data_IF_447660581266
#
_entry.id   IF_447660581266
#
_cell.length_a   1.000
_cell.length_b   1.000
_cell.length_c   1.000
_cell.angle_alpha   90.00
_cell.angle_beta   90.00
_cell.angle_gamma   90.00
#
_symmetry.space_group_name_H-M   'P 1'
#
loop_
_entity.id
_entity.type
_entity.pdbx_description
1 polymer ?
#
# COMPACT_ATOMS: atom_id res chain seq x y z
N UNK A 1 20.25 -31.21 2.21
CA UNK A 1 19.56 -29.96 1.95
C UNK A 1 18.63 -31.15 0.51
N UNK A 2 17.27 -30.79 0.91
CA UNK A 2 16.61 -30.69 -0.32
C UNK A 2 16.40 -32.51 0.41
N UNK A 3 16.71 -33.23 1.13
CA UNK A 3 16.32 -34.48 1.34
C UNK A 3 14.44 -34.35 1.86
N UNK A 4 14.39 -35.50 1.85
CA UNK A 4 12.90 -35.45 2.01
C UNK A 4 12.86 -36.32 3.40
N UNK A 5 11.49 -35.64 4.46
CA UNK A 5 11.44 -35.92 5.66
C UNK A 5 10.85 -37.28 5.94
N UNK A 6 11.41 -37.77 7.20
CA UNK A 6 10.85 -39.28 7.64
C UNK A 6 8.99 -39.00 7.51
N UNK A 7 8.81 -40.67 6.78
CA UNK A 7 7.39 -40.47 6.87
C UNK A 7 6.72 -40.38 8.48
N UNK A 8 5.68 -39.50 8.39
CA UNK A 8 4.79 -39.27 9.81
C UNK A 8 5.56 -38.68 10.81
N UNK A 9 6.44 -37.62 10.35
CA UNK A 9 7.36 -36.80 11.17
C UNK A 9 6.12 -35.45 11.50
N UNK A 10 6.28 -35.08 12.96
CA UNK A 10 5.17 -34.11 12.82
C UNK A 10 5.74 -33.15 12.78
N UNK A 11 5.18 -31.92 12.19
CA UNK A 11 6.07 -30.31 11.84
C UNK A 11 5.40 -29.53 12.52
N UNK A 12 5.97 -28.11 13.11
CA UNK A 12 4.93 -27.12 13.54
C UNK A 12 5.40 -25.94 12.51
N UNK A 13 4.34 -24.72 12.21
CA UNK A 13 4.82 -24.19 10.85
C UNK A 13 5.69 -23.33 11.86
N UNK A 14 6.94 -22.73 11.48
CA UNK A 14 7.71 -21.46 11.63
C UNK A 14 6.85 -20.43 12.13
N UNK A 15 5.98 -20.00 11.37
CA UNK A 15 4.81 -18.79 11.44
C UNK A 15 4.05 -18.48 12.74
N UNK A 16 3.58 -20.01 12.85
CA UNK A 16 3.01 -20.24 14.11
C UNK A 16 3.21 -20.26 15.34
N UNK A 17 4.68 -20.85 15.34
CA UNK A 17 5.42 -20.78 16.45
C UNK A 17 5.96 -19.25 16.98
N UNK A 18 6.28 -18.02 16.07
CA UNK A 18 6.29 -17.12 16.49
C UNK A 18 4.50 -16.00 17.28
N UNK A 19 4.10 -16.50 16.33
CA UNK A 19 2.78 -16.19 17.25
C UNK A 19 2.15 -16.56 17.84
N UNK A 20 2.76 -17.76 18.58
CA UNK A 20 2.64 -18.20 20.09
C UNK A 20 1.96 -17.55 20.96
N UNK A 21 3.01 -16.76 21.28
CA UNK A 21 2.56 -15.82 22.53
C UNK A 21 1.30 -14.84 22.05
N UNK A 22 1.14 -14.46 20.68
CA UNK A 22 0.17 -13.55 20.28
C UNK A 22 -1.38 -14.21 20.46
N UNK A 23 -1.06 -15.47 20.41
CA UNK A 23 -2.35 -16.36 20.12
C UNK A 23 -2.92 -17.21 21.59
N UNK A 24 -2.17 -17.60 22.24
CA UNK A 24 -2.10 -18.83 23.63
C UNK A 24 -1.43 -18.35 24.86
N UNK A 25 -1.32 -16.65 25.01
CA UNK A 25 -0.75 -16.33 26.07
C UNK A 25 -1.67 -14.81 26.31
N UNK A 26 -1.98 -14.99 27.60
CA UNK A 26 -3.46 -14.16 28.21
C UNK A 26 -2.97 -12.70 28.07
N UNK A 27 -3.97 -11.50 27.50
CA UNK A 27 -3.53 -10.49 27.15
C UNK A 27 -2.78 -9.29 28.61
N UNK A 28 -2.75 -9.79 29.74
CA UNK A 28 -2.15 -9.21 30.60
C UNK A 28 -1.02 -9.65 30.59
N UNK A 29 -0.07 -10.63 30.16
CA UNK A 29 1.16 -11.07 30.08
C UNK A 29 1.70 -11.09 28.60
N UNK A 30 1.34 -10.60 27.89
CA UNK A 30 1.35 -11.42 26.17
C UNK A 30 2.34 -10.21 25.56
N UNK A 31 2.67 -8.90 25.86
CA UNK A 31 3.65 -8.25 25.47
C UNK A 31 5.09 -8.53 26.46
N UNK A 32 5.11 -8.87 27.30
CA UNK A 32 6.09 -9.22 28.36
C UNK A 32 6.43 -10.61 27.73
N UNK A 33 5.66 -11.69 27.08
CA UNK A 33 6.11 -13.04 27.32
C UNK A 33 6.28 -13.10 25.68
N UNK A 34 5.65 -12.11 24.69
CA UNK A 34 6.09 -12.20 23.03
C UNK A 34 7.66 -11.94 23.30
N UNK A 35 7.89 -10.64 23.78
CA UNK A 35 9.74 -10.10 24.18
C UNK A 35 10.50 -10.98 24.32
N UNK A 36 9.68 -11.79 25.20
CA UNK A 36 11.09 -12.83 26.02
C UNK A 36 11.17 -14.28 25.22
N UNK A 37 10.19 -14.69 24.76
CA UNK A 37 9.88 -15.76 23.66
C UNK A 37 10.67 -15.40 22.11
N UNK A 38 10.35 -14.10 21.12
CA UNK A 38 11.06 -13.57 21.05
C UNK A 38 12.89 -13.86 20.77
N UNK A 39 13.52 -13.17 22.27
CA UNK A 39 14.39 -13.12 22.66
C UNK A 39 15.57 -14.62 22.76
N UNK A 40 14.91 -15.65 23.54
CA UNK A 40 14.68 -16.59 23.74
C UNK A 40 14.95 -18.16 22.32
N UNK A 41 14.01 -17.04 20.69
CA UNK A 41 13.86 -18.18 20.29
C UNK A 41 15.32 -18.66 19.84
N UNK A 42 16.43 -18.16 19.39
CA UNK A 42 17.87 -18.80 19.18
C UNK A 42 18.89 -18.50 20.48
N UNK A 43 18.58 -18.03 21.33
CA UNK A 43 19.29 -18.32 22.30
C UNK A 43 19.85 -19.54 22.65
N UNK A 44 21.40 -19.93 22.48
CA UNK A 44 21.97 -21.53 22.62
C UNK A 44 21.35 -22.33 21.79
N UNK A 45 20.80 -22.29 20.94
CA UNK A 45 19.61 -23.26 20.07
C UNK A 45 20.01 -22.83 18.87
N UNK A 46 19.88 -24.02 18.15
CA UNK A 46 19.66 -24.09 16.32
C UNK A 46 18.31 -25.22 16.10
N UNK A 47 17.49 -24.50 15.16
CA UNK A 47 16.67 -25.25 14.67
C UNK A 47 16.78 -25.49 13.12
N UNK A 48 16.19 -27.18 13.33
CA UNK A 48 16.16 -27.55 12.24
C UNK A 48 15.10 -27.10 11.08
N UNK A 49 15.19 -26.52 10.12
CA UNK A 49 14.55 -26.29 9.06
C UNK A 49 13.98 -27.14 7.90
N UNK A 50 12.36 -27.15 7.80
CA UNK A 50 12.47 -27.84 6.46
C UNK A 50 11.61 -27.11 5.47
N UNK A 51 11.58 -27.51 4.19
CA UNK A 51 10.47 -26.23 3.22
C UNK A 51 9.81 -27.20 2.82
N UNK A 52 8.24 -26.89 2.59
CA UNK A 52 7.47 -27.56 1.53
C UNK A 52 7.05 -26.81 0.46
N UNK A 53 7.47 -26.58 -1.09
CA UNK A 53 6.71 -25.53 -1.75
C UNK A 53 5.24 -25.77 -1.82
N UNK A 54 4.80 -24.32 -2.37
CA UNK A 54 3.12 -24.28 -2.28
C UNK A 54 2.93 -25.15 -3.85
N UNK A 55 1.71 -26.27 -3.82
CA UNK A 55 1.41 -26.88 -4.94
C UNK A 55 0.39 -25.51 -5.73
N UNK A 56 0.11 -24.66 -5.40
CA UNK A 56 -0.86 -23.49 -6.16
C UNK A 56 0.04 -22.53 -6.89
N UNK A 57 -0.69 -22.19 -8.13
CA UNK A 57 -0.47 -20.66 -8.75
C UNK A 57 -0.27 -19.87 -8.24
N UNK A 58 -0.86 -19.93 -6.78
CA UNK A 58 -1.36 -18.20 -6.12
C UNK A 58 -0.02 -17.44 -5.52
N UNK A 59 1.22 -18.21 -6.17
CA UNK A 59 2.38 -17.60 -6.01
C UNK A 59 2.66 -17.31 -4.55
N UNK A 60 2.60 -18.36 -3.34
CA UNK A 60 2.73 -18.20 -2.05
C UNK A 60 3.90 -18.40 -1.69
N UNK A 61 4.37 -17.81 -0.56
CA UNK A 61 5.70 -17.88 0.05
C UNK A 61 6.17 -19.62 0.34
N UNK A 62 7.18 -20.22 -0.08
CA UNK A 62 7.61 -21.40 0.57
C UNK A 62 7.33 -21.67 2.00
N UNK A 63 6.37 -22.68 2.45
CA UNK A 63 6.01 -23.03 3.76
C UNK A 63 7.25 -23.72 4.74
N UNK A 64 7.63 -23.01 5.59
CA UNK A 64 8.75 -23.02 6.82
C UNK A 64 8.23 -23.94 7.87
N UNK A 65 8.91 -25.21 8.10
CA UNK A 65 8.32 -25.99 9.22
C UNK A 65 9.79 -26.64 9.98
N UNK A 66 9.11 -26.86 11.23
CA UNK A 66 10.26 -27.55 12.15
C UNK A 66 9.92 -28.42 12.47
N UNK A 67 10.43 -29.52 13.16
CA UNK A 67 10.04 -30.59 14.28
C UNK A 67 9.33 -30.33 15.40
N UNK A 68 8.38 -30.52 15.22
CA UNK A 68 7.16 -30.15 16.39
C UNK A 68 8.06 -30.37 17.64
N UNK A 69 8.85 -31.58 18.09
CA UNK A 69 9.70 -32.05 19.00
C UNK A 69 10.15 -30.34 19.23
N UNK A 70 10.97 -29.89 18.29
CA UNK A 70 12.10 -28.68 19.25
C UNK A 70 10.96 -27.68 19.39
N UNK A 71 10.10 -27.56 18.97
CA UNK A 71 9.12 -26.55 19.69
C UNK A 71 8.88 -26.93 20.94
N UNK A 72 8.42 -28.46 21.58
CA UNK A 72 7.81 -28.66 22.56
C UNK A 72 9.02 -28.41 23.46
N UNK A 73 10.13 -28.74 23.52
CA UNK A 73 11.71 -28.55 24.31
C UNK A 73 11.99 -27.12 24.30
N UNK A 74 11.55 -26.24 23.25
CA UNK A 74 11.21 -24.91 23.61
C UNK A 74 10.61 -24.07 24.43
N UNK A 75 9.53 -25.02 24.42
CA UNK A 75 8.50 -24.69 25.09
C UNK A 75 8.84 -24.41 26.74
N UNK A 76 9.64 -25.89 26.97
CA UNK A 76 10.23 -26.33 28.23
C UNK A 76 10.90 -25.60 28.77
N UNK A 77 11.32 -25.26 28.00
CA UNK A 77 12.91 -24.02 28.41
C UNK A 77 12.34 -22.91 28.57
N UNK A 78 11.16 -22.44 27.92
CA UNK A 78 10.55 -20.77 28.15
C UNK A 78 10.08 -21.68 30.11
N UNK A 79 9.11 -22.70 29.80
CA UNK A 79 8.78 -23.03 31.24
C UNK A 79 9.48 -22.83 32.46
N UNK A 80 11.07 -23.51 31.98
CA UNK A 80 11.91 -23.61 33.15
C UNK A 80 11.91 -21.90 33.42
N UNK A 81 12.23 -20.94 32.48
CA UNK A 81 12.85 -19.65 32.80
C UNK A 81 11.76 -18.71 33.07
N UNK A 82 10.53 -18.82 33.11
CA UNK A 82 9.65 -18.10 33.52
C UNK A 82 8.63 -18.32 34.52
N UNK A 83 8.99 -19.69 34.93
CA UNK A 83 8.18 -20.36 35.80
C UNK A 83 6.88 -20.06 35.54
N UNK A 84 6.68 -20.58 34.34
CA UNK A 84 5.39 -20.70 33.78
C UNK A 84 4.71 -22.27 32.93
N UNK A 85 3.44 -22.53 32.67
CA UNK A 85 3.00 -23.65 31.98
C UNK A 85 2.52 -23.69 30.71
N UNK A 86 3.69 -23.48 29.56
CA UNK A 86 3.16 -23.08 28.59
C UNK A 86 3.44 -24.35 27.73
N UNK A 87 2.14 -24.78 26.94
CA UNK A 87 2.26 -26.10 26.08
C UNK A 87 1.52 -25.78 24.53
N UNK A 88 1.65 -26.53 23.62
CA UNK A 88 0.74 -26.73 22.82
C UNK A 88 -0.67 -27.18 23.07
N UNK A 89 -1.37 -26.24 22.56
CA UNK A 89 -2.81 -26.61 22.99
C UNK A 89 -3.70 -28.03 22.96
N UNK A 90 -4.39 -28.44 23.27
CA UNK A 90 -5.10 -29.12 23.29
C UNK A 90 -6.75 -29.08 22.65
N UNK A 91 -6.95 -30.37 22.11
CA UNK A 91 -8.41 -30.28 21.27
C UNK A 91 -7.56 -29.83 19.45
N UNK A 92 -9.32 -29.38 19.33
CA UNK A 92 -8.60 -28.82 17.66
C UNK A 92 -7.76 -27.80 17.40
N UNK A 93 -7.45 -27.27 18.22
CA UNK A 93 -6.10 -26.12 18.23
C UNK A 93 -4.44 -26.93 18.09
N UNK A 94 -4.82 -28.22 18.40
CA UNK A 94 -3.22 -28.94 18.76
C UNK A 94 -3.46 -29.40 16.78
N UNK A 95 -4.02 -29.89 16.16
CA UNK A 95 -3.69 -29.98 14.70
C UNK A 95 -3.40 -28.92 14.17
N UNK A 96 -3.20 -27.63 14.20
CA UNK A 96 -2.39 -26.63 13.92
C UNK A 96 -0.93 -26.59 14.09
N UNK A 97 -0.39 -27.00 14.85
CA UNK A 97 0.84 -27.35 15.86
C UNK A 97 1.50 -28.79 15.37
N UNK A 98 0.69 -29.55 15.30
CA UNK A 98 1.08 -31.30 14.62
C UNK A 98 0.66 -31.10 13.26
N UNK A 99 1.35 -31.04 12.52
CA UNK A 99 0.95 -31.24 10.50
C UNK A 99 1.87 -32.70 10.37
N UNK A 100 1.58 -33.37 9.50
CA UNK A 100 1.76 -34.29 8.94
C UNK A 100 2.14 -33.51 7.43
N UNK A 101 2.91 -34.54 6.75
CA UNK A 101 2.76 -34.60 5.25
C UNK A 101 3.79 -36.02 4.71
N UNK A 102 2.97 -36.33 3.62
CA UNK A 102 3.59 -37.32 2.95
C UNK A 102 2.39 -38.38 2.79
N UNK A 103 0.97 -37.96 2.70
CA UNK A 103 0.24 -38.84 3.40
C UNK A 103 -0.50 -39.29 1.18
N UNK A 104 -0.83 -40.28 0.88
CA UNK A 104 -1.60 -40.75 -0.30
C UNK A 104 -0.40 -40.44 -1.26
N UNK A 105 1.50 -40.20 -0.99
CA UNK A 105 2.04 -40.32 -1.98
C UNK A 105 2.33 -38.76 -2.29
N UNK A 106 1.37 -37.69 -1.60
CA UNK A 106 1.71 -36.46 -1.40
C UNK A 106 3.22 -35.95 -1.12
N UNK A 107 4.05 -34.78 -1.47
CA UNK A 107 5.00 -34.17 -1.43
C UNK A 107 5.68 -34.16 0.39
N UNK A 108 6.65 -34.30 0.72
CA UNK A 108 7.06 -34.30 2.16
C UNK A 108 8.01 -32.83 2.22
N UNK A 109 8.06 -32.64 3.40
CA UNK A 109 9.05 -31.24 3.31
C UNK A 109 10.17 -31.93 3.41
N UNK A 110 11.06 -31.25 3.13
CA UNK A 110 12.52 -31.47 2.80
C UNK A 110 13.41 -30.30 3.57
N UNK A 111 14.28 -31.23 4.22
CA UNK A 111 15.46 -30.44 4.71
C UNK A 111 15.91 -29.57 3.87
N UNK A 112 15.65 -28.26 4.75
CA UNK A 112 16.36 -27.07 4.43
C UNK A 112 17.62 -26.87 5.18
N UNK A 113 18.07 -27.05 6.77
CA UNK A 113 19.55 -26.75 7.12
C UNK A 113 19.25 -26.28 8.52
N UNK A 114 20.23 -26.17 8.82
CA UNK A 114 19.97 -25.59 10.46
C UNK A 114 20.25 -24.15 10.77
N UNK A 115 19.52 -22.98 11.66
CA UNK A 115 19.82 -21.98 11.90
C UNK A 115 19.23 -21.64 13.14
N UNK A 116 20.65 -20.98 13.73
CA UNK A 116 20.66 -20.24 15.35
C UNK A 116 20.57 -18.76 15.24
N UNK A 117 20.13 -18.22 14.16
CA UNK A 117 20.02 -16.69 14.42
C UNK A 117 18.86 -16.57 13.13
N UNK A 118 18.18 -15.28 13.15
CA UNK A 118 17.23 -14.81 12.44
C UNK A 118 17.85 -14.34 10.78
N UNK A 119 19.54 -14.02 10.94
CA UNK A 119 20.21 -14.13 9.60
C UNK A 119 20.65 -15.67 8.66
N UNK A 120 20.85 -16.45 9.77
CA UNK A 120 21.19 -17.52 9.33
C UNK A 120 19.57 -18.35 8.28
N UNK A 121 18.89 -18.04 8.98
CA UNK A 121 17.01 -17.81 8.82
C UNK A 121 16.96 -17.55 7.41
N UNK A 122 17.60 -16.22 6.99
CA UNK A 122 17.32 -15.85 5.85
C UNK A 122 18.22 -15.99 4.86
N UNK A 123 19.06 -16.49 5.20
CA UNK A 123 20.05 -17.37 4.29
C UNK A 123 20.14 -18.50 3.80
N UNK A 124 19.33 -19.05 4.86
CA UNK A 124 18.31 -20.72 4.37
C UNK A 124 17.11 -20.35 3.47
N UNK A 125 16.12 -19.11 3.71
CA UNK A 125 15.22 -18.60 3.15
C UNK A 125 15.39 -18.74 1.36
N UNK A 126 16.79 -17.27 1.27
CA UNK A 126 17.38 -17.34 -0.21
C UNK A 126 17.65 -18.40 -0.92
N UNK A 127 17.91 -19.50 -0.33
CA UNK A 127 18.26 -20.74 -1.08
C UNK A 127 17.25 -21.68 -1.69
N UNK A 128 16.24 -21.53 -1.25
CA UNK A 128 14.75 -22.28 -1.21
C UNK A 128 14.29 -22.78 -2.82
N UNK A 129 14.83 -21.62 -4.00
CA UNK A 129 14.59 -21.93 -5.58
C UNK A 129 15.14 -22.85 -5.64
N UNK A 130 16.83 -23.48 -5.13
CA UNK A 130 17.21 -24.35 -5.62
C UNK A 130 16.94 -26.14 -4.92
N UNK A 131 15.77 -26.24 -4.18
CA UNK A 131 14.45 -27.36 -4.05
C UNK A 131 14.42 -27.70 -5.30
N UNK A 132 14.16 -29.07 -5.30
CA UNK A 132 13.42 -29.76 -6.29
C UNK A 132 12.45 -29.28 -6.25
N UNK A 133 11.11 -28.80 -7.53
CA UNK A 133 10.01 -28.87 -7.66
C UNK A 133 9.17 -30.45 -7.65
N UNK A 134 8.19 -30.32 -6.62
CA UNK A 134 7.72 -31.79 -6.56
C UNK A 134 7.21 -31.95 -7.55
N UNK A 135 6.81 -33.32 -7.99
CA UNK A 135 6.11 -34.07 -8.90
C UNK A 135 4.87 -34.11 -8.43
N UNK A 136 3.64 -33.89 -8.91
CA UNK A 136 1.90 -33.84 -8.51
C UNK A 136 1.62 -34.10 -9.42
N UNK A 137 2.22 -34.98 -10.87
CA UNK A 137 1.55 -35.59 -12.01
C UNK A 137 1.01 -37.33 -11.55
N UNK A 138 1.40 -38.07 -10.71
CA UNK A 138 1.26 -38.86 -10.70
C UNK A 138 -0.05 -39.26 -9.56
N UNK A 139 -0.22 -38.34 -8.57
CA UNK A 139 -1.57 -38.00 -7.82
C UNK A 139 -2.40 -38.28 -8.61
N UNK A 140 -3.62 -38.69 -7.75
CA UNK A 140 -5.04 -38.67 -8.06
C UNK A 140 -5.85 -37.56 -7.92
N UNK A 141 -6.78 -37.29 -8.66
CA UNK A 141 -7.32 -36.01 -8.60
C UNK A 141 -7.44 -35.73 -7.03
N UNK A 142 -8.62 -37.00 -6.40
CA UNK A 142 -8.96 -36.54 -5.28
C UNK A 142 -7.41 -36.09 -3.75
N UNK A 143 -6.82 -37.22 -4.21
CA UNK A 143 -5.51 -36.92 -3.46
C UNK A 143 -4.41 -35.33 -3.48
N UNK A 144 -4.43 -35.28 -4.84
CA UNK A 144 -4.30 -33.78 -5.34
C UNK A 144 -5.05 -32.52 -4.47
N UNK A 145 -6.42 -32.82 -4.37
CA UNK A 145 -7.56 -31.90 -3.72
C UNK A 145 -7.31 -32.00 -2.58
N UNK A 146 -7.32 -32.91 -1.80
CA UNK A 146 -7.21 -32.81 -0.12
C UNK A 146 -5.75 -32.41 -0.09
N UNK A 147 -4.60 -32.72 -0.96
CA UNK A 147 -3.48 -31.71 -0.17
C UNK A 147 -3.65 -30.61 -0.28
N UNK A 148 -3.92 -29.94 -1.69
CA UNK A 148 -4.18 -28.73 -1.56
C UNK A 148 -4.91 -28.15 -0.49
N UNK A 149 -6.14 -28.46 -0.34
CA UNK A 149 -7.03 -28.56 1.14
C UNK A 149 -5.69 -27.73 1.98
N UNK A 150 -5.11 -29.37 2.39
CA UNK A 150 -4.48 -29.03 4.29
C UNK A 150 -3.81 -28.28 3.77
N UNK A 151 -2.78 -27.54 2.37
CA UNK A 151 -1.71 -26.72 2.43
C UNK A 151 -2.52 -25.31 2.65
N UNK A 152 -3.95 -25.17 2.34
CA UNK A 152 -4.51 -24.12 2.35
C UNK A 152 -4.68 -23.73 4.22
N UNK A 153 -5.41 -24.86 4.36
CA UNK A 153 -5.63 -25.25 5.97
C UNK A 153 -4.58 -24.39 6.90
N UNK A 154 -3.42 -24.92 6.38
CA UNK A 154 -2.25 -24.78 7.27
C UNK A 154 -1.61 -23.48 7.01
N UNK A 155 -1.52 -22.94 5.86
CA UNK A 155 -1.57 -21.04 5.22
C UNK A 155 -2.47 -20.11 6.23
N UNK A 156 -4.19 -20.72 6.51
CA UNK A 156 -4.89 -19.79 7.15
C UNK A 156 -4.48 -20.02 8.43
N UNK A 157 -4.22 -20.85 9.47
CA UNK A 157 -3.54 -21.43 10.73
C UNK A 157 -2.22 -20.11 11.03
N UNK A 158 -1.83 -19.83 10.01
CA UNK A 158 -0.42 -18.77 10.06
C UNK A 158 -1.17 -17.71 9.90
N UNK A 159 -2.51 -17.29 9.70
CA UNK A 159 -2.98 -15.75 9.31
C UNK A 159 -3.55 -15.25 11.08
N UNK A 160 -2.91 -14.24 11.64
CA UNK A 160 -3.57 -13.52 12.68
C UNK A 160 -4.97 -13.51 12.85
N UNK A 161 -5.50 -13.94 14.02
CA UNK A 161 -7.21 -14.33 13.39
C UNK A 161 -7.59 -12.39 13.84
N UNK A 162 -8.00 -11.91 12.81
CA UNK A 162 -8.29 -10.85 12.87
C UNK A 162 -10.25 -10.71 13.20
N UNK A 163 -9.94 -9.93 14.47
CA UNK A 163 -11.23 -10.18 15.13
C UNK A 163 -12.60 -9.03 14.06
N UNK A 164 -13.08 -10.34 13.95
CA UNK A 164 -14.65 -9.81 12.97
C UNK A 164 -15.43 -8.45 13.71
N UNK A 165 -14.80 -7.61 12.63
CA UNK A 165 -15.08 -6.20 13.14
C UNK A 165 -16.62 -6.17 13.17
N UNK A 166 -17.22 -5.72 14.27
CA UNK A 166 -18.44 -5.43 14.57
C UNK A 166 -19.04 -4.68 13.21
N UNK A 167 -20.40 -5.17 12.43
CA UNK A 167 -20.74 -4.84 11.27
C UNK A 167 -21.15 -3.09 11.41
N UNK A 168 -21.63 -2.59 12.97
CA UNK A 168 -22.41 -1.47 13.18
C UNK A 168 -21.07 -0.76 13.00
N UNK A 169 -19.98 -0.72 13.81
CA UNK A 169 -18.45 0.02 14.10
C UNK A 169 -17.97 -0.30 11.95
N UNK A 170 -18.26 -0.79 11.51
CA UNK A 170 -17.83 -0.78 9.95
C UNK A 170 -18.71 -0.07 9.27
N UNK A 171 -19.72 -0.07 9.35
CA UNK A 171 -20.96 0.62 8.85
C UNK A 171 -20.67 2.80 9.06
N UNK A 172 -20.36 2.45 10.28
CA UNK A 172 -20.43 4.06 11.02
C UNK A 172 -18.88 4.85 10.39
N UNK A 173 -17.69 3.93 10.71
CA UNK A 173 -16.55 4.13 9.58
C UNK A 173 -16.86 4.46 7.96
N UNK A 174 -17.88 3.48 7.22
CA UNK A 174 -17.38 3.35 5.90
C UNK A 174 -18.46 5.20 5.52
N UNK A 175 -19.70 5.35 6.48
CA UNK A 175 -19.86 6.72 6.38
C UNK A 175 -19.32 8.22 6.18
N UNK A 176 -18.25 7.56 7.71
CA UNK A 176 -17.71 8.71 7.83
C UNK A 176 -16.41 9.04 7.17
N UNK A 177 -15.66 7.79 6.05
CA UNK A 177 -15.13 8.46 4.87
C UNK A 177 -15.41 8.77 4.07
N UNK A 178 -16.95 8.20 3.67
CA UNK A 178 -17.56 8.87 2.65
C UNK A 178 -18.05 10.15 2.91
N UNK A 179 -18.14 10.93 4.21
CA UNK A 179 -18.19 12.22 4.16
C UNK A 179 -17.18 12.53 4.61
N UNK A 180 -15.63 12.18 4.86
CA UNK A 180 -14.39 12.52 4.48
C UNK A 180 -14.47 13.13 3.06
N UNK A 181 -14.58 11.95 1.62
CA UNK A 181 -14.37 12.02 0.74
C UNK A 181 -15.11 13.44 0.26
N UNK A 182 -16.43 13.23 0.37
CA UNK A 182 -16.84 14.19 0.26
C UNK A 182 -16.64 16.17 0.50
N UNK A 183 -16.22 16.21 1.57
CA UNK A 183 -14.96 16.76 2.22
C UNK A 183 -13.57 17.56 1.42
N UNK A 184 -13.35 16.47 0.85
CA UNK A 184 -11.71 16.57 -0.02
C UNK A 184 -12.20 16.89 -1.10
N UNK A 185 -13.32 16.93 -2.26
CA UNK A 185 -13.60 17.66 -3.09
C UNK A 185 -13.93 19.01 -3.03
N UNK A 186 -14.64 19.29 -1.79
CA UNK A 186 -14.85 20.42 -1.55
C UNK A 186 -13.93 21.55 -0.86
N UNK A 187 -13.14 20.80 -0.63
CA UNK A 187 -11.59 21.65 -0.12
C UNK A 187 -10.76 22.27 -1.46
N UNK A 188 -10.87 20.83 -2.43
CA UNK A 188 -9.49 21.23 -3.81
C UNK A 188 -10.34 22.12 -4.09
N UNK A 189 -12.02 22.19 -4.58
CA UNK A 189 -12.56 23.22 -5.31
C UNK A 189 -12.11 24.81 -4.90
N UNK A 190 -12.09 24.86 -3.47
CA UNK A 190 -11.98 26.51 -2.87
C UNK A 190 -10.46 26.89 -2.84
N UNK A 191 -9.77 25.43 -2.99
CA UNK A 191 -7.87 26.06 -2.92
C UNK A 191 -8.04 26.21 -4.65
N UNK A 192 -8.23 25.62 -5.65
CA UNK A 192 -8.28 26.46 -7.31
C UNK A 192 -9.67 27.52 -7.31
N UNK A 193 -10.19 28.08 -6.12
CA UNK A 193 -11.54 29.05 -7.04
C UNK A 193 -12.69 28.89 -7.27
N UNK A 194 -12.60 27.65 -7.46
CA UNK A 194 -14.15 26.92 -8.36
C UNK A 194 -15.05 26.81 -6.81
N UNK A 195 -15.24 27.24 -5.97
CA UNK A 195 -15.74 27.31 -4.47
C UNK A 195 -15.79 28.17 -3.34
N UNK A 196 -17.01 28.86 -3.24
CA UNK A 196 -17.07 30.12 -1.97
C UNK A 196 -16.07 29.41 -0.96
N UNK A 197 -14.92 30.22 -0.61
CA UNK A 197 -13.97 30.09 1.06
C UNK A 197 -14.93 30.06 2.25
N UNK A 198 -15.95 30.87 2.41
CA UNK A 198 -16.64 31.24 3.77
C UNK A 198 -17.75 30.69 3.54
N UNK A 199 -18.55 29.97 2.71
CA UNK A 199 -19.85 28.95 3.02
C UNK A 199 -19.41 27.68 4.34
N UNK A 200 -19.56 28.27 5.45
CA UNK A 200 -20.36 27.38 6.53
C UNK A 200 -21.29 27.12 5.86
N UNK A 201 -21.82 25.41 6.10
CA UNK A 201 -22.89 24.34 5.75
C UNK A 201 -24.35 25.38 5.21
N UNK A 202 -24.50 26.96 5.24
CA UNK A 202 -26.22 27.42 5.30
C UNK A 202 -26.25 28.56 4.72
N UNK A 203 -25.18 29.15 4.24
CA UNK A 203 -25.61 30.09 3.15
C UNK A 203 -25.47 29.81 1.53
N UNK A 204 -26.78 30.33 1.11
CA UNK A 204 -27.23 29.74 -0.19
C UNK A 204 -26.23 30.31 -1.28
N UNK A 205 -25.96 29.82 -2.26
CA UNK A 205 -25.21 29.45 -3.91
C UNK A 205 -25.10 30.04 -4.51
N UNK A 206 -25.88 31.04 -4.34
CA UNK A 206 -26.25 31.75 -5.30
C UNK A 206 -25.43 33.07 -6.34
N UNK A 207 -24.17 32.65 -6.73
CA UNK A 207 -23.16 33.09 -7.43
C UNK A 207 -22.58 31.80 -8.22
N UNK A 208 -22.77 30.75 -8.11
CA UNK A 208 -22.85 29.60 -8.68
C UNK A 208 -23.98 29.50 -9.85
N UNK A 209 -24.72 29.99 -9.95
CA UNK A 209 -26.22 29.71 -11.14
C UNK A 209 -25.36 29.66 -12.60
N UNK A 210 -24.39 30.63 -13.13
CA UNK A 210 -24.13 31.50 -14.05
C UNK A 210 -22.61 30.72 -14.43
N UNK A 211 -22.01 30.33 -13.89
CA UNK A 211 -20.50 30.05 -14.17
C UNK A 211 -20.37 29.24 -14.91
N UNK A 212 -19.44 29.35 -16.11
CA UNK A 212 -18.89 28.64 -17.62
C UNK A 212 -17.26 28.35 -17.15
N UNK A 213 -16.95 27.18 -17.77
CA UNK A 213 -15.78 26.36 -17.40
C UNK A 213 -14.78 27.67 -18.32
N UNK A 214 -15.68 28.48 -19.36
CA UNK A 214 -14.79 29.02 -20.19
C UNK A 214 -14.59 30.62 -19.52
N UNK A 215 -14.97 31.34 -18.48
CA UNK A 215 -15.16 31.62 -17.29
C UNK A 215 -13.69 31.61 -16.75
N UNK A 216 -13.04 32.77 -16.04
CA UNK A 216 -12.34 32.83 -14.71
C UNK A 216 -12.94 32.21 -13.98
N UNK A 217 -11.95 31.62 -12.73
CA UNK A 217 -12.98 30.80 -11.23
C UNK A 217 -13.27 32.19 -11.16
N UNK A 218 -14.83 32.05 -10.12
CA UNK A 218 -15.35 32.65 -9.89
C UNK A 218 -15.29 33.50 -8.08
N UNK A 219 -14.47 32.51 -7.70
CA UNK A 219 -13.42 33.22 -6.42
C UNK A 219 -12.07 33.14 -6.34
N UNK A 220 -11.36 34.07 -5.99
CA UNK A 220 -10.52 34.69 -5.91
C UNK A 220 -9.59 33.61 -5.16
N UNK A 221 -8.08 33.14 -5.18
CA UNK A 221 -7.46 32.27 -4.51
C UNK A 221 -7.26 32.87 -3.33
N UNK A 222 -7.50 33.45 -1.85
CA UNK A 222 -7.33 34.29 -0.79
C UNK A 222 -6.04 33.86 -0.47
N UNK A 223 -5.39 32.88 -0.56
CA UNK A 223 -4.28 32.74 -0.23
C UNK A 223 -3.22 31.83 -1.65
N UNK A 224 -2.44 31.84 -2.65
CA UNK A 224 -1.86 31.63 -3.47
C UNK A 224 -1.57 30.15 -3.02
N UNK A 225 -1.81 28.92 -3.55
CA UNK A 225 -1.49 27.63 -2.89
C UNK A 225 -0.94 26.87 -4.24
N UNK A 226 0.05 25.98 -3.16
CA UNK A 226 0.74 25.10 -4.59
C UNK A 226 0.56 23.46 -4.28
N UNK A 227 -0.24 22.99 -5.72
CA UNK A 227 -0.19 21.57 -5.28
C UNK A 227 0.80 20.92 -6.19
N UNK A 228 1.38 19.83 -5.52
CA UNK A 228 2.16 18.91 -5.65
C UNK A 228 1.77 17.22 -5.56
N UNK A 229 1.46 16.87 -7.00
CA UNK A 229 1.38 15.66 -7.20
C UNK A 229 2.81 14.81 -6.79
N UNK A 230 2.84 13.70 -6.39
CA UNK A 230 3.57 13.27 -6.00
C UNK A 230 3.39 11.54 -6.17
N UNK A 231 4.36 10.61 -6.85
CA UNK A 231 3.94 9.08 -7.64
C UNK A 231 5.98 8.72 -7.50
N UNK A 232 5.98 7.66 -5.97
CA UNK A 232 7.30 6.57 -5.99
C UNK A 232 7.38 5.39 -6.35
N UNK A 233 8.10 5.28 -7.56
CA UNK A 233 8.21 3.87 -7.61
C UNK A 233 9.63 3.28 -6.93
N UNK A 234 9.59 1.81 -6.30
CA UNK A 234 10.32 1.11 -5.54
C UNK A 234 10.50 -0.30 -6.50
N UNK A 235 11.66 -1.41 -5.78
CA UNK A 235 11.85 -2.44 -6.45
C UNK A 235 11.24 -3.27 -5.48
N UNK A 236 10.66 -4.04 -6.53
CA UNK A 236 9.38 -5.34 -6.45
C UNK A 236 10.11 -6.37 -5.32
N UNK A 237 11.31 -6.12 -5.19
CA UNK A 237 12.58 -7.65 -4.67
C UNK A 237 13.03 -7.20 -3.31
N UNK A 238 12.48 -5.63 -3.48
CA UNK A 238 13.30 -4.85 -2.07
C UNK A 238 12.92 -3.40 -2.13
N UNK A 239 11.84 -3.44 -0.97
CA UNK A 239 10.73 -2.20 -0.63
C UNK A 239 11.47 -1.22 0.05
N UNK A 240 12.56 -1.33 0.01
CA UNK A 240 13.23 -0.25 0.86
C UNK A 240 14.39 0.65 -0.46
N UNK A 241 14.47 0.04 -1.60
CA UNK A 241 14.98 0.75 -2.79
C UNK A 241 14.33 1.26 -3.77
N UNK A 242 14.02 2.42 -3.33
CA UNK A 242 13.31 3.75 -4.24
C UNK A 242 14.18 3.69 -5.86
N UNK A 243 13.33 3.49 -6.95
CA UNK A 243 14.24 3.56 -8.35
C UNK A 243 14.10 5.16 -8.79
N UNK A 244 12.81 5.50 -8.37
CA UNK A 244 12.32 6.59 -9.10
C UNK A 244 11.39 7.37 -8.45
N UNK A 245 11.42 8.72 -8.50
CA UNK A 245 10.54 9.90 -8.19
C UNK A 245 9.91 10.56 -9.07
N UNK A 246 8.26 10.95 -9.26
CA UNK A 246 7.42 11.61 -10.12
C UNK A 246 7.20 12.88 -9.48
N UNK A 247 7.25 14.39 -9.81
CA UNK A 247 6.73 15.39 -9.14
C UNK A 247 5.20 15.91 -10.15
N UNK A 248 4.93 16.55 -10.00
CA UNK A 248 3.87 17.73 -10.58
C UNK A 248 3.67 18.47 -10.02
N UNK A 249 3.34 19.82 -10.64
CA UNK A 249 3.39 21.01 -9.73
C UNK A 249 2.26 22.05 -10.49
N UNK A 250 1.25 22.51 -9.87
CA UNK A 250 0.19 23.29 -10.29
C UNK A 250 0.75 24.43 -8.98
N UNK A 251 0.82 25.42 -9.53
CA UNK A 251 0.84 26.99 -8.73
C UNK A 251 -0.22 27.89 -9.24
N UNK A 252 -0.84 27.88 -8.47
CA UNK A 252 -2.49 28.58 -8.79
C UNK A 252 -2.59 29.57 -8.69
N UNK A 253 -1.44 30.77 -8.69
CA UNK A 253 -0.53 32.02 -9.02
C UNK A 253 -1.05 31.82 -10.66
N UNK A 254 -0.15 30.84 -11.62
CA UNK A 254 -0.61 30.49 -13.19
C UNK A 254 -1.78 30.74 -13.54
N UNK A 255 -2.67 30.11 -12.52
CA UNK A 255 -4.30 29.87 -13.18
C UNK A 255 -5.32 30.95 -12.75
N UNK A 256 -4.87 31.84 -12.06
CA UNK A 256 -5.53 32.95 -11.68
C UNK A 256 -6.58 33.30 -13.07
N UNK A 257 -5.80 33.68 -14.14
CA UNK A 257 -5.61 34.72 -15.49
C UNK A 257 -6.59 33.75 -16.66
N UNK A 258 -6.42 32.17 -16.01
CA UNK A 258 -6.62 31.19 -17.32
C UNK A 258 -7.80 30.60 -16.56
N UNK A 259 -8.90 30.40 -17.73
CA UNK A 259 -10.18 29.96 -17.40
C UNK A 259 -9.75 28.48 -17.53
N UNK A 260 -10.59 27.97 -16.69
CA UNK A 260 -10.39 25.72 -16.82
C UNK A 260 -10.58 25.38 -18.28
N UNK A 261 -11.26 25.91 -19.08
CA UNK A 261 -11.88 25.15 -20.42
C UNK A 261 -12.53 23.44 -19.56
N UNK A 262 -13.27 23.45 -20.24
CA UNK A 262 -13.35 21.55 -20.50
C UNK A 262 -12.84 20.70 -19.93
N UNK A 263 -13.32 20.43 -19.04
CA UNK A 263 -12.60 19.02 -18.08
C UNK A 263 -11.02 19.76 -17.30
N UNK A 264 -10.99 21.20 -17.46
CA UNK A 264 -10.17 21.75 -16.68
C UNK A 264 -8.55 21.64 -17.94
N UNK A 265 -8.62 21.30 -19.38
CA UNK A 265 -7.78 21.06 -19.50
C UNK A 265 -6.90 22.01 -19.88
N UNK A 266 -7.38 23.52 -20.31
CA UNK A 266 -6.55 24.80 -20.11
C UNK A 266 -5.30 24.68 -19.02
N UNK A 267 -5.72 24.43 -17.83
CA UNK A 267 -4.59 24.27 -17.00
C UNK A 267 -3.47 23.25 -16.93
N UNK A 268 -3.75 22.30 -17.78
CA UNK A 268 -2.68 21.47 -17.83
C UNK A 268 -1.62 21.67 -18.44
N UNK A 269 -1.56 22.53 -19.21
CA UNK A 269 -0.16 23.04 -19.68
C UNK A 269 0.69 23.91 -18.87
N UNK A 270 -0.20 24.20 -17.93
CA UNK A 270 0.79 25.36 -16.53
C UNK A 270 0.95 24.00 -15.18
N UNK A 271 1.15 22.85 -15.56
CA UNK A 271 1.64 21.86 -14.57
C UNK A 271 3.31 21.78 -15.05
N UNK A 272 4.40 22.15 -14.00
CA UNK A 272 5.04 21.35 -14.18
C UNK A 272 5.92 20.43 -13.65
N UNK A 273 6.46 19.67 -14.61
CA UNK A 273 6.41 17.91 -14.44
C UNK A 273 7.86 18.13 -14.13
N UNK A 274 8.29 17.16 -13.12
CA UNK A 274 9.73 16.46 -13.01
C UNK A 274 9.65 15.09 -12.95
N UNK A 275 10.61 14.41 -13.20
CA UNK A 275 11.20 12.82 -12.79
C UNK A 275 12.31 12.22 -12.68
N UNK A 276 12.60 11.76 -11.41
CA UNK A 276 13.91 11.68 -10.98
C UNK A 276 13.95 10.47 -10.93
N UNK A 277 15.59 9.50 -11.57
CA UNK A 277 15.66 8.11 -11.48
C UNK A 277 16.91 8.60 -10.38
N UNK A 278 16.99 7.38 -9.36
CA UNK A 278 18.15 6.92 -8.38
C UNK A 278 19.20 6.16 -9.07
N UNK A 279 20.31 6.71 -9.31
CA UNK A 279 21.56 5.96 -10.18
C UNK A 279 22.03 5.67 -9.86
N UNK A 280 21.74 4.66 -8.43
CA UNK A 280 22.19 3.45 -7.65
C UNK A 280 21.15 2.42 -7.93
N UNK A 281 19.98 2.93 -8.30
CA UNK A 281 19.54 1.86 -8.47
C UNK A 281 18.43 2.05 -10.20
N UNK A 282 19.26 2.47 -10.92
CA UNK A 282 19.17 2.03 -12.61
C UNK A 282 19.09 1.28 -12.88
N UNK A 283 19.39 -0.24 -12.63
CA UNK A 283 19.52 -1.36 -13.20
C UNK A 283 18.09 -2.22 -12.69
N UNK A 284 17.40 -1.50 -11.53
CA UNK A 284 16.51 -2.18 -10.74
C UNK A 284 15.20 -1.78 -11.40
N UNK A 285 14.98 -2.83 -12.43
CA UNK A 285 13.32 -2.34 -12.88
C UNK A 285 12.21 -3.88 -13.00
N UNK A 286 11.07 -3.57 -12.18
CA UNK A 286 9.96 -3.92 -11.78
C UNK A 286 9.51 -4.78 -13.58
N UNK A 287 9.16 -6.30 -13.02
CA UNK A 287 9.09 -6.86 -14.38
C UNK A 287 7.93 -7.91 -13.46
N UNK A 288 8.12 -8.60 -12.69
CA UNK A 288 7.19 -9.66 -12.21
C UNK A 288 5.61 -9.24 -11.44
N UNK A 289 5.75 -8.27 -11.13
CA UNK A 289 4.07 -8.03 -10.60
C UNK A 289 3.44 -7.25 -11.43
N UNK A 290 4.01 -5.95 -12.02
CA UNK A 290 3.84 -4.35 -12.25
C UNK A 290 4.96 -4.34 -13.52
N UNK A 291 5.04 -3.99 -14.72
CA UNK A 291 6.13 -3.80 -15.92
C UNK A 291 6.21 -2.54 -15.64
N UNK A 292 7.29 -1.81 -14.89
CA UNK A 292 8.07 -0.31 -15.25
C UNK A 292 8.06 -0.27 -16.37
N UNK A 293 8.18 1.45 -16.88
CA UNK A 293 8.32 2.06 -18.45
C UNK A 293 9.14 2.77 -17.61
N UNK A 294 10.34 3.50 -17.01
CA UNK A 294 11.26 4.43 -16.29
C UNK A 294 11.80 5.05 -17.53
N UNK A 295 12.24 4.99 -18.54
CA UNK A 295 12.69 5.20 -19.91
C UNK A 295 11.13 6.14 -20.75
N UNK A 296 10.32 6.02 -20.09
CA UNK A 296 9.33 6.58 -21.13
C UNK A 296 8.51 7.34 -20.55
N UNK A 297 9.12 8.65 -19.89
CA UNK A 297 8.55 9.88 -19.55
C UNK A 297 7.81 10.89 -20.46
N UNK A 298 6.83 11.17 -20.55
CA UNK A 298 6.07 11.65 -21.28
C UNK A 298 6.06 13.22 -21.45
N UNK A 299 6.08 13.61 -20.07
CA UNK A 299 6.26 14.82 -20.05
C UNK A 299 7.44 16.03 -19.86
N UNK A 300 8.94 15.23 -20.04
CA UNK A 300 9.99 15.68 -20.23
C UNK A 300 11.29 14.31 -20.35
N UNK A 301 12.35 15.36 -19.61
CA UNK A 301 13.45 14.39 -19.58
C UNK A 301 13.54 13.82 -17.93
N UNK A 302 14.00 12.46 -18.07
CA UNK A 302 14.14 12.02 -17.16
C UNK A 302 15.44 12.43 -16.06
N UNK A 303 16.01 13.02 -15.22
CA UNK A 303 16.68 13.49 -14.36
C UNK A 303 17.24 12.03 -13.37
N UNK A 304 19.03 12.19 -13.79
CA UNK A 304 19.72 11.34 -12.80
C UNK A 304 20.06 11.66 -12.08
N UNK A 305 19.54 10.92 -10.27
CA UNK A 305 20.26 12.22 -9.29
C UNK A 305 20.72 10.79 -8.10
N UNK A 306 21.72 11.10 -7.52
CA UNK A 306 22.06 10.09 -6.66
C UNK A 306 21.09 10.21 -5.38
N UNK A 307 21.39 8.72 -5.18
CA UNK A 307 19.91 8.92 -3.61
C UNK A 307 20.80 10.10 -2.91
N UNK A 308 21.69 10.30 -1.93
CA UNK A 308 22.25 11.53 -1.49
C UNK A 308 21.44 12.60 -1.80
N UNK A 309 21.36 13.46 -2.86
CA UNK A 309 21.27 14.31 -3.24
C UNK A 309 19.55 14.35 -3.28
N UNK A 310 18.72 13.49 -3.31
CA UNK A 310 16.91 13.32 -4.06
C UNK A 310 16.70 14.63 -3.13
N UNK A 311 16.73 14.27 -1.97
CA UNK A 311 16.23 15.07 -0.74
C UNK A 311 16.19 16.08 -1.18
N UNK A 312 17.03 17.11 -1.11
CA UNK A 312 17.46 18.27 -1.48
C UNK A 312 16.55 18.62 -2.49
N UNK A 313 17.09 17.87 -3.62
CA UNK A 313 16.51 18.46 -5.10
C UNK A 313 14.67 18.33 -4.83
N UNK A 314 13.71 17.55 -4.35
CA UNK A 314 12.76 17.17 -3.76
C UNK A 314 12.43 18.61 -3.09
N UNK A 315 12.88 18.89 -2.02
CA UNK A 315 12.95 20.08 -0.79
C UNK A 315 13.22 21.40 -2.25
N UNK A 316 13.93 21.46 -2.79
CA UNK A 316 13.78 22.88 -4.14
C UNK A 316 12.69 22.73 -4.54
N UNK A 317 12.09 21.96 -5.03
CA UNK A 317 10.86 22.40 -5.96
C UNK A 317 9.55 22.22 -4.74
N UNK A 318 9.25 21.71 -4.15
CA UNK A 318 8.60 21.46 -2.81
C UNK A 318 8.55 22.77 -2.38
N UNK A 319 9.57 23.78 -2.65
CA UNK A 319 9.79 24.99 -1.47
C UNK A 319 10.21 24.51 -0.37
N UNK A 320 10.94 23.55 0.62
CA UNK A 320 10.80 23.62 2.15
C UNK A 320 11.49 24.89 2.89
N UNK A 321 11.77 24.25 3.85
CA UNK A 321 12.80 25.54 4.71
C UNK A 321 14.03 26.38 3.70
N UNK A 322 14.32 25.68 2.72
CA UNK A 322 15.32 26.56 2.23
C UNK A 322 14.91 27.21 1.14
N UNK A 323 13.48 27.64 1.18
CA UNK A 323 12.76 28.03 -0.01
C UNK A 323 11.87 29.62 0.36
N UNK A 324 12.29 30.88 0.08
CA UNK A 324 11.78 32.28 0.27
C UNK A 324 10.06 32.07 0.00
N UNK A 325 9.63 31.28 -0.60
CA UNK A 325 8.29 30.90 -0.89
C UNK A 325 7.32 30.49 -0.23
N UNK A 326 6.87 30.62 0.77
CA UNK A 326 6.16 30.39 2.28
C UNK A 326 4.97 30.18 1.72
N UNK A 327 4.36 29.78 0.56
CA UNK A 327 3.10 29.84 0.38
C UNK A 327 2.32 28.07 0.71
N UNK A 328 1.13 27.87 1.20
CA UNK A 328 0.71 26.68 1.37
C UNK A 328 0.89 25.77 0.47
N UNK A 329 1.20 24.72 0.69
CA UNK A 329 1.57 23.36 0.00
C UNK A 329 0.14 22.24 0.06
N UNK A 330 -0.15 22.27 -0.82
CA UNK A 330 -1.20 20.65 -0.76
C UNK A 330 -0.68 19.51 -1.46
N UNK A 331 -0.39 18.50 -0.96
CA UNK A 331 0.35 17.33 -1.31
C UNK A 331 -1.17 16.22 -2.32
N UNK A 332 -0.59 16.11 -3.29
CA UNK A 332 -1.73 15.15 -3.90
C UNK A 332 -1.14 14.13 -4.39
N UNK A 333 -1.89 12.94 -4.41
CA UNK A 333 -1.39 11.66 -4.72
C UNK A 333 -2.66 10.20 -5.02
N UNK A 334 -2.18 8.92 -5.47
CA UNK A 334 -3.16 8.31 -5.90
C UNK A 334 -2.58 7.04 -4.38
N UNK A 335 -3.16 6.91 -3.69
CA UNK A 335 -3.43 6.41 -2.17
C UNK A 335 -1.73 6.78 -1.90
N UNK A 336 -1.60 8.33 -1.91
CA UNK A 336 -0.72 9.26 -0.99
C UNK A 336 0.16 8.95 0.03
N UNK A 337 -0.79 8.24 0.80
CA UNK A 337 0.10 7.79 2.35
C UNK A 337 0.97 6.97 1.62
N UNK A 338 1.19 5.84 0.84
CA UNK A 338 2.15 5.38 0.68
C UNK A 338 3.83 6.00 0.14
N UNK A 339 3.00 6.89 -0.95
CA UNK A 339 4.22 7.30 -1.78
C UNK A 339 5.09 8.78 -0.22
N UNK A 340 4.04 9.53 0.66
CA UNK A 340 4.67 9.99 1.47
C UNK A 340 5.54 8.98 2.56
N UNK A 341 5.12 7.75 2.61
CA UNK A 341 6.15 7.23 3.63
C UNK A 341 7.19 6.63 2.72
N UNK A 342 7.50 6.38 1.35
CA UNK A 342 8.45 6.65 0.49
C UNK A 342 9.73 7.41 0.41
N UNK A 343 8.82 8.99 0.67
CA UNK A 343 9.58 9.79 0.23
C UNK A 343 10.48 9.97 1.49
N UNK A 344 9.79 9.87 2.89
CA UNK A 344 10.78 9.85 4.20
C UNK A 344 11.62 8.67 4.27
N UNK A 345 11.47 7.42 3.35
CA UNK A 345 12.49 6.67 3.26
C UNK A 345 13.88 6.95 2.44
N UNK A 346 13.90 8.00 1.47
CA UNK A 346 14.39 8.94 0.58
C UNK A 346 15.20 10.31 1.21
N UNK A 347 14.64 10.47 2.58
CA UNK A 347 14.93 11.32 4.16
C UNK A 347 14.33 12.76 3.34
N UNK A 348 13.46 12.64 2.75
CA UNK A 348 12.36 14.07 2.81
C UNK A 348 11.12 13.76 3.67
N UNK A 349 10.71 14.61 4.44
CA UNK A 349 9.74 14.48 5.09
C UNK A 349 8.73 15.62 5.14
N UNK A 350 7.30 15.62 4.57
CA UNK A 350 6.93 16.80 4.31
C UNK A 350 6.38 16.76 5.58
N UNK A 351 5.63 16.14 6.61
CA UNK A 351 5.00 16.96 7.47
C UNK A 351 6.13 17.65 9.13
N UNK A 352 7.50 17.84 8.27
CA UNK A 352 8.11 18.70 8.75
C UNK A 352 8.25 20.03 8.09
N UNK A 353 7.25 20.24 6.88
CA UNK A 353 7.56 21.68 6.69
C UNK A 353 6.88 22.66 7.08
N UNK A 354 7.01 23.64 7.30
CA UNK A 354 5.74 24.53 8.22
C UNK A 354 5.12 25.44 7.57
N UNK A 355 4.89 25.42 6.05
CA UNK A 355 3.47 25.56 5.41
C UNK A 355 3.26 24.75 4.36
N UNK A 356 3.17 23.19 4.91
CA UNK A 356 2.27 22.09 4.57
C UNK A 356 0.79 22.25 4.86
N UNK A 357 0.03 22.19 4.22
CA UNK A 357 -1.10 22.85 4.52
C UNK A 357 -2.33 21.16 4.32
N UNK A 358 -2.20 20.38 3.63
CA UNK A 358 -3.55 19.29 3.24
C UNK A 358 -2.89 18.56 2.49
N UNK A 359 -3.48 17.22 2.44
CA UNK A 359 -3.64 16.00 1.42
C UNK A 359 -4.50 15.72 0.44
N UNK A 360 -4.48 15.43 -0.73
CA UNK A 360 -5.50 14.89 -1.41
C UNK A 360 -5.07 13.81 -1.79
N UNK A 361 -6.08 12.52 -1.64
CA UNK A 361 -6.09 11.38 -2.17
C UNK A 361 -7.00 11.04 -3.87
N UNK A 362 -6.60 11.41 -4.58
CA UNK A 362 -7.07 11.30 -6.13
C UNK A 362 -8.33 9.72 -5.86
N UNK A 363 -7.42 8.55 -5.52
CA UNK A 363 -8.39 7.53 -5.51
C UNK A 363 -9.27 7.25 -4.69
N UNK A 364 -9.37 7.73 -3.16
CA UNK A 364 -10.41 7.99 -2.47
C UNK A 364 -11.61 9.55 -3.16
N UNK A 365 -10.81 10.41 -3.32
CA UNK A 365 -11.92 11.44 -4.92
C UNK A 365 -12.87 10.75 -5.48
N UNK A 366 -12.00 9.74 -6.56
CA UNK A 366 -12.73 9.16 -7.68
C UNK A 366 -13.86 8.23 -7.10
N UNK A 367 -13.32 7.47 -6.44
CA UNK A 367 -14.14 6.11 -5.08
C UNK A 367 -15.28 6.91 -4.97
N UNK A 368 -15.55 8.24 -3.97
CA UNK A 368 -16.51 9.06 -3.94
C UNK A 368 -17.16 9.05 -4.78
N UNK A 369 -17.15 10.08 -6.17
CA UNK A 369 -17.20 10.52 -7.17
C UNK A 369 -18.18 9.09 -7.28
N UNK A 370 -17.90 7.64 -8.04
CA UNK A 370 -18.52 6.21 -8.58
C UNK A 370 -19.47 5.80 -8.05
N UNK A 371 -19.38 6.80 -6.09
CA UNK A 371 -20.57 6.08 -5.59
C UNK A 371 -20.05 4.15 -4.83
N UNK A 372 -18.59 3.85 -4.97
CA UNK A 372 -17.87 2.73 -5.30
C UNK A 372 -17.66 2.41 -3.78
N UNK A 373 -17.31 0.91 -3.49
CA UNK A 373 -16.92 0.34 -2.12
C UNK A 373 -15.34 -0.04 -2.60
N UNK A 374 -14.90 -0.23 -3.90
CA UNK A 374 -13.24 -0.40 -4.33
C UNK A 374 -12.59 0.79 -4.61
N UNK A 375 -11.63 1.01 -4.64
CA UNK A 375 -10.50 2.28 -5.30
C UNK A 375 -10.32 1.78 -6.42
N UNK A 376 -10.19 2.49 -7.78
CA UNK A 376 -9.44 2.16 -8.67
C UNK A 376 -8.09 2.66 -8.95
N UNK A 377 -7.49 1.80 -9.81
CA UNK A 377 -6.05 2.38 -10.34
C UNK A 377 -5.85 3.44 -11.14
N UNK A 378 -4.84 4.33 -11.39
CA UNK A 378 -4.89 5.47 -11.73
C UNK A 378 -5.20 5.43 -13.67
N UNK A 379 -4.66 4.17 -13.85
CA UNK A 379 -5.13 4.17 -15.32
C UNK A 379 -6.80 3.78 -15.43
N UNK A 380 -7.47 3.43 -14.99
CA UNK A 380 -8.82 3.19 -15.09
C UNK A 380 -9.59 4.26 -14.59
N UNK A 381 -9.41 5.26 -13.66
CA UNK A 381 -9.44 6.58 -13.13
C UNK A 381 -8.96 7.78 -14.53
N UNK A 382 -8.46 7.22 -15.18
CA UNK A 382 -7.87 8.85 -16.23
C UNK A 382 -8.81 8.23 -17.77
N UNK A 383 -8.92 7.04 -17.50
CA UNK A 383 -9.96 6.02 -18.72
C UNK A 383 -11.39 7.19 -18.27
N UNK A 384 -11.94 6.11 -17.68
CA UNK A 384 -13.16 6.94 -16.99
C UNK A 384 -13.83 8.50 -16.64
N UNK A 385 -12.32 8.89 -16.29
CA UNK A 385 -12.60 10.70 -16.66
C UNK A 385 -12.17 10.70 -18.07
N UNK A 386 -12.17 10.43 -19.12
CA UNK A 386 -11.97 10.81 -20.32
C UNK A 386 -10.68 11.53 -21.05
N UNK A 387 -9.63 11.20 -20.00
CA UNK A 387 -8.73 11.50 -19.98
C UNK A 387 -7.61 10.37 -20.47
N UNK A 388 -7.16 9.88 -20.88
CA UNK A 388 -6.61 8.12 -21.07
C UNK A 388 -5.03 8.93 -21.36
N UNK A 389 -4.55 7.55 -20.44
CA UNK A 389 -2.85 7.92 -20.09
C UNK A 389 -2.31 6.58 -20.95
N UNK A 390 -0.96 7.21 -21.24
CA UNK A 390 0.16 6.13 -21.35
C UNK A 390 1.26 6.07 -20.47
N UNK A 391 2.63 5.01 -20.48
CA UNK A 391 3.44 5.14 -20.04
C UNK A 391 3.25 5.32 -18.64
N UNK A 392 1.89 4.41 -17.82
CA UNK A 392 1.93 3.97 -16.77
C UNK A 392 2.78 3.20 -15.79
N UNK A 393 3.32 3.68 -14.86
CA UNK A 393 4.41 2.85 -14.05
C UNK A 393 5.95 3.51 -14.23
N UNK A 394 5.63 4.69 -14.74
CA UNK A 394 6.51 6.11 -14.99
C UNK A 394 6.19 6.78 -13.95
N UNK A 395 7.24 7.37 -12.80
CA UNK A 395 6.69 7.55 -11.52
C UNK A 395 6.61 9.42 -11.61
N UNK A 396 6.62 9.86 -12.77
CA UNK A 396 7.00 11.34 -13.19
C UNK A 396 5.47 11.54 -14.26
N UNK A 397 5.02 10.48 -14.75
CA UNK A 397 3.88 10.28 -15.33
C UNK A 397 2.57 10.44 -14.59
N UNK A 398 2.72 9.20 -13.53
CA UNK A 398 1.73 9.05 -12.70
C UNK A 398 1.45 10.01 -11.73
N UNK A 399 2.17 11.09 -11.48
CA UNK A 399 2.47 11.99 -11.03
C UNK A 399 1.28 13.20 -11.40
N UNK A 400 1.90 13.29 -12.76
CA UNK A 400 1.17 14.04 -13.91
C UNK A 400 -0.10 13.73 -14.05
N UNK A 401 -0.36 12.51 -14.07
CA UNK A 401 -2.00 12.03 -14.95
C UNK A 401 -2.67 11.91 -13.18
N UNK A 402 -2.13 11.64 -12.56
CA UNK A 402 -2.72 12.02 -11.13
C UNK A 402 -3.38 13.53 -10.56
N UNK A 403 -2.45 14.73 -10.69
CA UNK A 403 -2.60 16.03 -10.91
C UNK A 403 -3.61 16.51 -11.78
N UNK A 404 -3.54 16.10 -12.99
CA UNK A 404 -4.68 16.64 -14.11
C UNK A 404 -6.24 15.24 -13.68
N UNK A 405 -6.05 14.26 -13.58
CA UNK A 405 -7.36 13.68 -12.76
C UNK A 405 -8.14 14.48 -11.56
N UNK A 406 -7.01 14.66 -10.78
CA UNK A 406 -7.79 15.68 -9.43
C UNK A 406 -8.70 16.81 -9.81
N UNK A 407 -7.39 17.72 -11.25
CA UNK A 407 -8.30 18.86 -11.55
C UNK A 407 -9.66 18.43 -12.26
N UNK A 408 -9.50 17.89 -12.84
CA UNK A 408 -10.46 17.43 -14.47
C UNK A 408 -12.24 16.81 -12.86
N UNK A 409 -12.13 16.05 -11.85
CA UNK A 409 -12.93 15.27 -11.02
C UNK A 409 -13.58 17.09 -9.92
N UNK A 410 -12.35 17.88 -9.94
CA UNK A 410 -12.36 19.34 -9.19
C UNK A 410 -14.02 19.52 -10.56
N UNK A 411 -13.32 20.19 -11.28
CA UNK A 411 -14.03 21.20 -12.57
C UNK A 411 -15.26 20.13 -13.01
N UNK A 412 -15.20 19.26 -12.97
CA UNK A 412 -16.45 18.21 -13.43
C UNK A 412 -17.51 18.22 -12.04
N UNK A 413 -17.09 18.17 -10.93
CA UNK A 413 -18.10 17.99 -10.32
C UNK A 413 -18.71 19.79 -9.93
N UNK A 414 -17.81 20.52 -10.15
CA UNK A 414 -18.36 22.16 -10.09
C UNK A 414 -19.11 22.21 -10.76
N UNK A 415 -19.48 22.03 -12.40
CA UNK A 415 -20.42 22.10 -13.68
C UNK A 415 -22.10 21.25 -13.04
N UNK A 416 -21.42 19.73 -12.71
CA UNK A 416 -22.74 18.70 -12.03
C UNK A 416 -23.35 19.46 -10.69
N UNK A 417 -22.81 19.98 -10.27
CA UNK A 417 -23.64 20.80 -8.73
C UNK A 417 -24.91 21.22 -9.07
N UNK A 418 -25.06 22.73 -9.91
CA UNK A 418 -25.90 23.75 -10.61
C UNK A 418 -27.18 22.92 -11.25
N UNK A 419 -26.72 21.88 -11.65
CA UNK A 419 -27.31 20.66 -12.52
C UNK A 419 -28.79 20.69 -11.64
N UNK A 420 -28.39 19.81 -10.41
CA UNK A 420 -28.46 18.90 -9.58
C UNK A 420 -29.36 20.10 -8.94
N UNK A 421 -29.23 20.67 -8.43
CA UNK A 421 -30.33 21.87 -7.41
C UNK A 421 -31.99 22.40 -8.73
N UNK A 422 -31.61 22.50 -10.07
CA UNK A 422 -32.45 22.61 -11.00
C UNK A 422 -33.47 21.34 -10.40
N UNK A 423 -33.28 20.52 -11.02
CA UNK A 423 -33.82 19.08 -11.38
C UNK A 423 -34.61 18.78 -9.88
N UNK A 424 -34.23 19.65 -8.68
CA UNK A 424 -35.13 19.23 -7.40
C UNK A 424 -36.21 20.29 -6.90
N UNK A 425 -36.05 20.93 -7.72
CA UNK A 425 -36.88 22.55 -7.65
C UNK A 425 -38.06 22.30 -8.75
N UNK A 426 -37.75 21.27 -10.00
CA UNK A 426 -38.67 20.73 -10.85
C UNK A 426 -40.04 19.83 -10.33
N UNK A 427 -39.56 19.27 -9.01
CA UNK A 427 -40.12 18.04 -8.52
C UNK A 427 -41.21 18.05 -7.56
N UNK A 428 -41.66 19.79 -7.23
CA UNK A 428 -42.23 19.95 -6.52
C UNK A 428 -43.42 21.16 -6.50
N UNK A 429 -44.17 20.67 -7.97
CA UNK A 429 -45.09 21.85 -8.71
C UNK A 429 -46.25 20.49 -8.39
#
# INVERSE_FOLDING_TARGET
MGDESEKGLLFCPWKLIRLYPHSHVGKQNQEYVAGFFKAMLFEGRAWDFYCLLDPGENGRHPLLLVPSAQFEEFLDEINLHLTVQFSIPRGQACEEFYVTFGDGNTPRPRFLGHADSDEALEALKSRTHRLPIDDLTSLSTTTLQSYKEKMDRVYNSCKSKKNKKDPEVARRKRIERQKSYGRMIKRTQRYLGLRNPTSSNFDSDSSMESWHVNMLVPFGTKESTRFICVDVEAWETGAHDVTEVGLAVLDTQHIVDVPPGIDGQNWFPLIRTYHFRIREHINKVNRRYVHGCPHLFNFGNSEFVHSEDISSRIGTIIGDNESDDQRPIIMVGHDIRQDLNYLQKVGFNIWSVPHFLDEIDTKSMFQRLQKSSNGRGLATVCDELGMPGQNFHNAGNDATYTLRAMITMAVKQTVKSPERQENSAGESE
#
